data_IF_595557878467
#
_entry.id   IF_595557878467
#
_cell.length_a   1.000
_cell.length_b   1.000
_cell.length_c   1.000
_cell.angle_alpha   90.00
_cell.angle_beta   90.00
_cell.angle_gamma   90.00
#
_symmetry.space_group_name_H-M   'P 1'
#
loop_
_entity.id
_entity.type
_entity.pdbx_description
1 polymer ?
#
# COMPACT_ATOMS: atom_id res chain seq x y z
N UNK A 1 29.68 17.30 -30.00
CA UNK A 1 30.70 16.38 -28.88
C UNK A 1 30.15 14.83 -29.26
N UNK A 2 29.32 14.55 -29.06
CA UNK A 2 28.96 13.19 -28.39
C UNK A 2 29.12 12.45 -29.56
N UNK A 3 28.62 12.68 -30.65
CA UNK A 3 28.29 12.30 -32.09
C UNK A 3 30.01 11.69 -32.57
N UNK A 4 30.83 12.89 -32.28
CA UNK A 4 31.72 12.93 -32.89
C UNK A 4 32.51 11.64 -32.39
N UNK A 5 32.33 11.45 -30.72
CA UNK A 5 33.13 10.35 -30.12
C UNK A 5 32.72 9.28 -30.16
N UNK A 6 31.27 9.06 -30.62
CA UNK A 6 31.21 7.56 -30.69
C UNK A 6 31.55 7.30 -32.05
N UNK A 7 31.91 8.31 -33.55
CA UNK A 7 32.29 8.19 -34.66
C UNK A 7 33.77 7.67 -34.42
N UNK A 8 34.21 8.23 -33.23
CA UNK A 8 35.58 7.87 -33.75
C UNK A 8 35.79 6.42 -32.85
N UNK A 9 34.85 6.37 -31.78
CA UNK A 9 34.76 4.76 -31.25
C UNK A 9 34.30 3.88 -32.43
N UNK A 10 33.44 3.96 -33.26
CA UNK A 10 33.17 3.18 -35.01
C UNK A 10 34.36 3.01 -35.43
N UNK A 11 35.60 3.83 -35.67
CA UNK A 11 36.08 4.51 -36.71
C UNK A 11 37.57 3.11 -35.90
N UNK A 12 37.80 3.43 -34.62
CA UNK A 12 38.50 2.20 -33.61
C UNK A 12 38.16 1.18 -33.60
N UNK A 13 36.86 0.47 -33.73
CA UNK A 13 36.25 -0.69 -33.70
C UNK A 13 36.71 -1.44 -34.86
N UNK A 14 36.26 -0.65 -35.92
CA UNK A 14 36.83 -0.85 -37.42
C UNK A 14 38.26 -1.14 -38.15
N UNK A 15 38.93 -0.19 -37.78
CA UNK A 15 40.17 0.00 -38.24
C UNK A 15 41.58 -0.40 -37.46
N UNK A 16 40.73 -0.61 -35.89
CA UNK A 16 41.97 -0.61 -35.03
C UNK A 16 41.86 -2.49 -34.89
N UNK A 17 43.27 -3.13 -35.10
CA UNK A 17 43.59 -4.12 -34.01
C UNK A 17 43.36 -4.35 -32.78
N UNK A 18 41.97 -4.99 -32.21
CA UNK A 18 41.65 -4.25 -30.99
C UNK A 18 42.03 -5.54 -30.04
N UNK A 19 41.97 -5.73 -28.78
CA UNK A 19 41.92 -6.64 -28.12
C UNK A 19 40.46 -7.11 -27.66
N UNK A 20 39.74 -8.32 -27.74
CA UNK A 20 38.58 -8.25 -27.25
C UNK A 20 38.09 -8.09 -26.33
N UNK A 21 38.26 -7.31 -25.35
CA UNK A 21 37.81 -7.02 -24.24
C UNK A 21 37.64 -5.47 -24.22
N UNK A 22 38.56 -4.99 -25.38
CA UNK A 22 38.59 -3.24 -25.66
C UNK A 22 37.61 -3.44 -26.86
N UNK A 23 36.99 -4.46 -27.42
CA UNK A 23 36.17 -4.86 -28.41
C UNK A 23 34.61 -4.91 -27.80
N UNK A 24 34.82 -5.82 -26.75
CA UNK A 24 33.29 -5.97 -26.13
C UNK A 24 32.76 -4.75 -25.36
N UNK A 25 33.82 -3.79 -24.85
CA UNK A 25 33.34 -2.74 -24.01
C UNK A 25 32.88 -1.66 -24.69
N UNK A 26 33.40 -1.32 -26.12
CA UNK A 26 32.56 -0.52 -27.34
C UNK A 26 31.26 -1.01 -28.02
N UNK A 27 31.11 -1.77 -28.12
CA UNK A 27 29.93 -2.71 -28.44
C UNK A 27 28.88 -2.94 -27.49
N UNK A 28 29.53 -2.71 -26.02
CA UNK A 28 28.15 -2.60 -24.72
C UNK A 28 27.89 -0.89 -24.89
N UNK A 29 29.16 0.28 -25.01
CA UNK A 29 28.47 1.18 -24.84
C UNK A 29 27.87 1.98 -26.06
N UNK A 30 27.91 1.16 -27.51
CA UNK A 30 27.21 1.55 -28.83
C UNK A 30 25.60 0.85 -28.46
N UNK A 31 25.40 -0.16 -27.39
CA UNK A 31 24.11 -0.96 -26.58
C UNK A 31 23.27 0.09 -25.92
N UNK A 32 24.13 0.56 -25.12
CA UNK A 32 23.47 1.64 -23.91
C UNK A 32 23.54 3.06 -25.03
N UNK A 33 23.84 3.48 -25.72
CA UNK A 33 22.97 4.40 -26.65
C UNK A 33 21.97 4.13 -27.26
N UNK A 34 22.16 2.47 -28.28
CA UNK A 34 20.49 2.28 -28.66
C UNK A 34 19.82 2.21 -27.94
N UNK A 35 19.74 2.39 -26.70
CA UNK A 35 18.34 2.06 -25.61
C UNK A 35 18.40 3.13 -24.99
N UNK A 36 18.97 4.21 -25.28
CA UNK A 36 18.88 5.47 -24.97
C UNK A 36 19.34 5.79 -23.06
N UNK A 37 20.40 5.11 -22.71
CA UNK A 37 20.96 5.62 -21.62
C UNK A 37 19.82 5.13 -20.34
N UNK A 38 19.08 4.28 -20.54
CA UNK A 38 17.63 3.89 -19.65
C UNK A 38 18.26 3.89 -18.35
N UNK A 39 19.53 2.73 -18.22
CA UNK A 39 20.20 2.15 -16.54
C UNK A 39 20.84 3.52 -16.54
N UNK A 40 21.66 4.64 -17.22
CA UNK A 40 22.21 5.46 -16.96
C UNK A 40 21.57 7.09 -16.62
N UNK A 41 20.73 7.22 -15.95
CA UNK A 41 19.91 8.72 -16.21
C UNK A 41 20.96 9.58 -15.32
N UNK A 42 20.90 10.92 -15.92
CA UNK A 42 21.82 12.29 -15.68
C UNK A 42 21.62 12.46 -14.32
N UNK A 43 20.74 12.45 -13.36
CA UNK A 43 20.46 12.87 -11.92
C UNK A 43 19.32 11.64 -11.89
N UNK A 44 19.82 11.15 -10.46
CA UNK A 44 18.66 10.11 -10.03
C UNK A 44 17.51 11.32 -9.14
N UNK A 45 16.46 10.68 -9.50
CA UNK A 45 15.51 11.03 -8.76
C UNK A 45 15.60 11.95 -7.76
N UNK A 46 15.97 10.89 -6.31
CA UNK A 46 16.42 11.51 -5.01
C UNK A 46 17.08 12.49 -4.82
N UNK A 47 18.48 12.85 -6.07
CA UNK A 47 19.53 13.66 -6.04
C UNK A 47 19.03 15.16 -6.40
N UNK A 48 17.91 15.17 -7.36
CA UNK A 48 17.25 16.57 -8.22
C UNK A 48 16.36 17.39 -6.79
N UNK A 49 17.38 17.99 -6.30
CA UNK A 49 17.11 18.64 -4.91
C UNK A 49 17.43 20.35 -5.06
N UNK A 50 17.86 20.68 -6.63
CA UNK A 50 17.80 22.19 -6.49
C UNK A 50 17.78 22.85 -7.95
N UNK A 51 16.33 23.49 -8.08
CA UNK A 51 15.97 23.75 -9.39
C UNK A 51 17.13 24.98 -10.14
N UNK A 52 16.76 24.27 -11.41
CA UNK A 52 17.65 24.55 -12.74
C UNK A 52 17.70 26.36 -12.46
N UNK A 53 16.55 27.39 -12.18
CA UNK A 53 17.24 28.54 -11.87
C UNK A 53 18.13 28.89 -11.08
N UNK A 54 18.80 28.05 -9.86
CA UNK A 54 19.31 27.97 -8.58
C UNK A 54 20.87 27.74 -9.13
N UNK A 55 20.92 27.01 -10.32
CA UNK A 55 22.22 25.88 -10.41
C UNK A 55 23.00 27.13 -11.21
N UNK A 56 24.33 27.13 -10.76
CA UNK A 56 26.03 27.38 -11.13
C UNK A 56 26.65 26.49 -12.13
N UNK A 57 26.38 26.69 -13.56
CA UNK A 57 27.27 25.86 -14.21
C UNK A 57 28.48 26.59 -14.46
N UNK A 58 29.68 26.01 -13.68
CA UNK A 58 31.07 26.32 -13.85
C UNK A 58 31.89 25.95 -15.22
N UNK A 59 32.22 26.49 -16.05
CA UNK A 59 32.70 26.32 -17.28
C UNK A 59 34.48 26.41 -17.07
N UNK A 60 34.61 25.16 -16.53
CA UNK A 60 36.26 24.24 -16.53
C UNK A 60 36.73 23.74 -17.73
N UNK A 61 37.86 24.08 -18.69
CA UNK A 61 38.12 23.60 -19.38
C UNK A 61 39.48 22.85 -19.01
N UNK A 62 40.07 20.94 -19.60
CA UNK A 62 41.23 20.47 -19.31
C UNK A 62 42.58 21.54 -18.67
N UNK A 63 42.40 22.40 -19.91
CA UNK A 63 43.63 22.97 -19.95
C UNK A 63 43.85 24.27 -18.44
N UNK A 64 42.57 24.28 -18.48
CA UNK A 64 42.75 25.64 -16.77
C UNK A 64 43.01 24.90 -16.05
N UNK A 65 42.24 23.66 -15.40
CA UNK A 65 42.12 22.39 -14.41
C UNK A 65 43.79 22.84 -14.34
N UNK A 66 44.87 22.18 -15.39
CA UNK A 66 46.37 22.39 -14.57
C UNK A 66 46.69 23.48 -14.58
N UNK A 67 46.13 24.56 -14.48
CA UNK A 67 46.62 25.83 -13.78
C UNK A 67 46.54 26.59 -12.51
N UNK A 68 44.84 25.70 -12.40
CA UNK A 68 44.08 25.88 -11.09
C UNK A 68 44.86 25.40 -10.10
N UNK A 69 45.21 26.50 -8.79
CA UNK A 69 45.53 25.97 -7.33
C UNK A 69 44.38 24.97 -6.62
N UNK A 70 44.77 23.95 -6.19
CA UNK A 70 43.90 23.16 -5.50
C UNK A 70 43.24 23.88 -4.26
N UNK A 71 44.28 24.73 -3.63
CA UNK A 71 43.85 25.28 -2.51
C UNK A 71 44.39 24.70 -1.36
N UNK A 72 44.64 22.84 -1.23
CA UNK A 72 44.46 22.10 -0.07
C UNK A 72 45.50 22.89 1.11
N UNK A 73 45.76 24.01 1.58
CA UNK A 73 46.09 24.51 2.54
C UNK A 73 44.31 25.07 3.49
N UNK A 74 43.50 25.13 2.87
CA UNK A 74 42.32 25.69 3.12
C UNK A 74 41.85 24.09 4.01
N UNK A 75 42.23 23.40 3.77
CA UNK A 75 42.00 22.17 4.19
C UNK A 75 42.50 21.47 5.83
N UNK A 76 43.59 22.44 6.39
CA UNK A 76 44.59 22.47 7.44
C UNK A 76 44.07 23.49 8.43
N UNK A 77 43.65 23.08 9.32
CA UNK A 77 43.36 24.43 10.51
C UNK A 77 44.48 25.19 10.80
N UNK A 78 43.97 26.73 10.59
CA UNK A 78 45.32 27.91 11.00
C UNK A 78 44.05 29.20 11.81
N UNK A 79 44.93 29.66 12.66
CA UNK A 79 44.26 30.64 13.70
C UNK A 79 44.16 31.53 12.60
N UNK A 80 42.87 32.19 12.61
CA UNK A 80 42.50 33.62 11.75
C UNK A 80 42.11 34.62 12.80
N UNK A 81 43.02 35.39 12.73
CA UNK A 81 42.94 36.68 13.67
C UNK A 81 41.61 37.72 13.23
N UNK A 82 40.76 37.25 12.08
CA UNK A 82 39.40 38.07 12.08
C UNK A 82 38.45 37.35 12.59
N UNK A 83 38.68 35.52 13.49
CA UNK A 83 37.55 34.67 13.55
C UNK A 83 36.42 35.20 13.98
N UNK A 84 36.10 36.32 14.83
CA UNK A 84 34.70 36.69 15.27
C UNK A 84 34.02 37.29 13.60
N UNK A 85 34.52 38.28 12.80
CA UNK A 85 33.95 38.88 12.11
C UNK A 85 33.61 38.18 10.66
N UNK A 86 34.42 36.56 10.36
CA UNK A 86 34.47 36.11 9.49
C UNK A 86 32.69 34.89 9.64
N UNK A 87 32.93 34.76 11.58
CA UNK A 87 31.83 33.87 12.09
C UNK A 87 30.28 34.58 11.70
N UNK A 88 30.33 35.84 12.17
CA UNK A 88 29.06 36.63 11.85
C UNK A 88 28.96 36.95 10.44
N UNK A 89 29.63 37.19 9.80
CA UNK A 89 29.37 36.96 7.89
C UNK A 89 28.84 35.63 7.53
N UNK A 90 29.52 34.57 7.96
CA UNK A 90 29.08 33.15 7.88
C UNK A 90 27.67 32.64 8.68
N UNK A 91 27.16 33.65 9.66
CA UNK A 91 26.06 33.23 10.45
C UNK A 91 24.79 33.97 9.57
N UNK A 92 25.24 35.41 9.45
CA UNK A 92 24.61 36.28 8.06
C UNK A 92 23.83 35.35 7.00
N UNK A 93 24.72 34.77 6.48
CA UNK A 93 24.46 34.08 4.89
C UNK A 93 24.06 32.74 4.95
N UNK A 94 24.33 31.86 6.47
CA UNK A 94 23.29 31.08 7.05
C UNK A 94 22.03 31.32 6.94
N UNK A 95 21.88 32.34 7.77
CA UNK A 95 20.13 32.69 8.38
C UNK A 95 19.44 33.24 6.60
N UNK A 96 20.33 33.66 5.99
CA UNK A 96 19.80 34.10 4.64
C UNK A 96 19.23 32.98 3.46
N UNK A 97 20.21 31.76 3.58
CA UNK A 97 19.70 30.78 2.85
C UNK A 97 19.18 30.56 3.51
N UNK A 98 18.84 29.32 4.62
CA UNK A 98 17.83 28.80 5.25
C UNK A 98 16.89 29.35 5.61
N UNK A 99 16.34 30.84 6.25
CA UNK A 99 15.10 31.18 6.16
C UNK A 99 14.66 31.72 4.58
N UNK A 100 14.83 32.17 3.55
CA UNK A 100 14.22 32.21 2.42
C UNK A 100 13.50 31.26 2.15
N UNK A 101 13.61 30.01 2.43
CA UNK A 101 13.27 28.58 2.38
C UNK A 101 11.96 28.38 3.19
N UNK A 102 11.81 28.78 4.79
CA UNK A 102 11.29 28.96 5.90
C UNK A 102 9.93 28.97 6.18
N UNK A 103 9.47 29.59 4.68
CA UNK A 103 7.87 29.77 4.24
C UNK A 103 7.23 28.36 3.95
N UNK A 104 8.27 27.40 3.19
CA UNK A 104 7.38 25.69 3.06
C UNK A 104 8.38 25.28 4.51
N UNK A 105 7.75 24.66 5.52
CA UNK A 105 8.49 22.95 6.41
C UNK A 105 9.06 23.51 7.89
N UNK A 106 8.53 23.70 8.50
CA UNK A 106 8.62 23.77 9.91
C UNK A 106 9.12 22.19 10.31
N UNK A 107 10.62 22.26 11.16
CA UNK A 107 10.36 21.30 12.37
C UNK A 107 11.96 20.54 12.50
N UNK A 108 13.06 21.96 13.29
CA UNK A 108 13.48 21.38 14.11
C UNK A 108 14.68 21.21 15.40
N UNK A 109 14.30 22.41 16.38
CA UNK A 109 15.38 21.94 17.66
C UNK A 109 16.78 23.17 17.45
N UNK A 110 16.90 23.38 18.45
CA UNK A 110 18.37 23.48 19.19
C UNK A 110 18.59 25.21 20.20
N UNK A 111 17.81 25.97 21.49
CA UNK A 111 18.93 26.27 22.24
C UNK A 111 19.16 28.01 22.30
N UNK A 112 18.23 28.73 23.52
CA UNK A 112 19.01 29.38 23.91
C UNK A 112 19.40 30.89 23.84
N UNK A 113 18.24 32.00 24.23
CA UNK A 113 18.55 33.18 25.25
C UNK A 113 17.28 34.15 25.64
N UNK A 114 17.26 34.13 26.56
CA UNK A 114 16.58 35.03 27.34
C UNK A 114 16.11 36.97 27.09
N UNK A 115 14.83 37.17 26.67
CA UNK A 115 14.10 38.40 27.15
C UNK A 115 13.16 38.91 27.48
N UNK A 116 12.52 38.97 28.66
CA UNK A 116 11.10 39.99 29.05
C UNK A 116 10.66 40.90 28.18
N UNK A 117 9.36 40.69 27.65
CA UNK A 117 8.76 41.72 27.41
C UNK A 117 7.15 41.49 27.98
N UNK A 118 6.46 42.59 28.69
CA UNK A 118 5.29 42.18 28.73
C UNK A 118 4.51 42.90 27.68
N UNK A 119 3.38 42.08 27.46
CA UNK A 119 1.81 42.46 26.35
C UNK A 119 1.18 41.78 25.22
N UNK A 120 -0.17 41.56 25.70
CA UNK A 120 -0.46 41.05 24.55
C UNK A 120 -0.69 39.88 24.31
N UNK A 121 -1.84 38.72 24.66
CA UNK A 121 -1.97 37.57 24.45
C UNK A 121 -3.11 37.62 22.87
N UNK A 122 -2.40 37.64 21.90
CA UNK A 122 -3.22 37.16 20.48
C UNK A 122 -2.44 35.81 20.24
N UNK A 123 -2.92 35.01 21.05
CA UNK A 123 -2.62 33.54 20.20
C UNK A 123 -3.10 33.50 18.58
N UNK A 124 -2.44 34.02 17.39
CA UNK A 124 -2.44 33.56 16.14
C UNK A 124 -2.15 32.08 16.11
N UNK A 125 -3.76 31.20 16.79
CA UNK A 125 -3.47 30.16 16.38
C UNK A 125 -3.31 29.48 14.91
N UNK A 126 -2.06 29.29 14.79
CA UNK A 126 -1.58 28.42 13.40
C UNK A 126 -2.38 27.71 13.20
N UNK A 127 -3.33 27.50 12.48
CA UNK A 127 -4.04 26.31 11.54
C UNK A 127 -3.13 25.15 10.91
N UNK A 128 -2.96 24.31 11.81
CA UNK A 128 -2.48 22.77 11.68
C UNK A 128 -3.65 22.38 11.14
N UNK A 129 -3.20 21.99 9.52
CA UNK A 129 -4.36 21.07 8.62
C UNK A 129 -5.27 20.48 9.75
N UNK A 130 -6.26 20.95 10.14
CA UNK A 130 -7.22 19.95 11.43
C UNK A 130 -7.43 18.84 10.22
N UNK A 131 -6.92 17.92 10.58
CA UNK A 131 -7.33 16.73 9.91
C UNK A 131 -8.51 16.20 10.39
N UNK A 132 -9.45 16.16 9.21
CA UNK A 132 -10.61 16.41 9.13
C UNK A 132 -10.52 14.51 10.08
N UNK A 133 -11.19 14.38 11.02
CA UNK A 133 -11.39 12.99 11.44
C UNK A 133 -12.74 12.69 11.12
N UNK A 134 -12.99 12.10 10.36
CA UNK A 134 -14.59 11.88 9.98
C UNK A 134 -14.56 10.92 10.85
N UNK A 135 -15.85 10.99 11.54
CA UNK A 135 -16.24 10.24 12.61
C UNK A 135 -17.66 9.79 11.90
N UNK A 136 -17.94 9.85 10.69
CA UNK A 136 -18.80 9.45 10.06
C UNK A 136 -18.65 8.69 9.09
N UNK A 137 -19.01 6.96 9.09
CA UNK A 137 -18.75 6.17 8.25
C UNK A 137 -19.57 5.85 7.14
N UNK A 138 -19.29 7.33 6.17
CA UNK A 138 -20.49 6.91 4.98
C UNK A 138 -19.28 6.45 3.75
N UNK A 139 -18.04 5.95 3.56
CA UNK A 139 -17.67 5.94 2.52
C UNK A 139 -17.70 4.11 2.84
N UNK A 140 -17.54 3.63 3.79
CA UNK A 140 -18.27 2.25 4.17
C UNK A 140 -19.63 2.20 4.17
N UNK A 141 -20.53 2.92 4.71
CA UNK A 141 -22.13 2.84 3.97
C UNK A 141 -22.36 2.98 2.51
N UNK A 142 -22.25 3.76 1.84
CA UNK A 142 -21.37 3.85 0.49
C UNK A 142 -20.99 2.32 0.00
N UNK A 143 -19.87 1.81 0.08
CA UNK A 143 -19.72 0.63 -0.13
C UNK A 143 -20.55 -0.40 -0.48
N UNK A 144 -20.96 -0.63 1.23
CA UNK A 144 -21.75 -1.69 1.43
C UNK A 144 -23.37 -1.51 0.24
N UNK A 145 -23.60 0.06 0.22
CA UNK A 145 -24.74 -0.35 -0.59
C UNK A 145 -24.28 -0.52 -2.02
N UNK A 146 -23.53 0.17 -2.75
CA UNK A 146 -22.77 -0.61 -3.96
C UNK A 146 -23.05 -2.02 -4.26
N UNK A 147 -22.14 -2.55 -3.17
CA UNK A 147 -22.13 -4.15 -3.27
C UNK A 147 -23.29 -4.80 -3.30
N UNK A 148 -24.46 -4.23 -2.34
CA UNK A 148 -25.79 -4.63 -2.50
C UNK A 148 -26.70 -4.65 -3.20
N UNK A 149 -26.79 -3.09 -4.03
CA UNK A 149 -27.02 -2.98 -5.16
C UNK A 149 -26.55 -3.65 -6.53
N UNK A 150 -25.21 -4.11 -6.57
CA UNK A 150 -24.54 -5.22 -7.40
C UNK A 150 -24.96 -6.29 -7.43
N UNK A 151 -25.13 -6.82 -6.12
CA UNK A 151 -26.09 -8.33 -5.72
C UNK A 151 -27.35 -8.59 -5.97
N UNK A 152 -27.88 -7.63 -6.15
CA UNK A 152 -29.26 -7.68 -6.01
C UNK A 152 -29.99 -7.01 -7.78
N UNK A 153 -28.91 -5.97 -8.70
CA UNK A 153 -29.15 -6.47 -10.04
C UNK A 153 -28.62 -7.26 -11.07
N UNK A 154 -27.96 -8.85 -10.12
CA UNK A 154 -27.33 -10.07 -11.12
C UNK A 154 -28.08 -10.81 -10.63
N UNK A 155 -28.61 -11.51 -12.00
CA UNK A 155 -29.43 -12.75 -11.83
C UNK A 155 -28.27 -13.87 -11.82
N UNK A 156 -27.22 -13.95 -12.13
CA UNK A 156 -26.41 -15.14 -12.06
C UNK A 156 -25.60 -14.52 -11.29
N UNK A 157 -24.68 -15.71 -10.39
CA UNK A 157 -23.63 -15.72 -9.66
C UNK A 157 -22.26 -15.47 -10.38
N UNK A 158 -21.89 -15.90 -11.23
CA UNK A 158 -21.16 -15.70 -12.92
C UNK A 158 -20.45 -13.84 -12.62
N UNK A 159 -22.27 -13.85 -13.53
CA UNK A 159 -22.79 -12.22 -13.51
C UNK A 159 -22.00 -11.48 -12.33
N UNK A 160 -22.91 -11.50 -11.16
CA UNK A 160 -22.26 -10.71 -10.57
C UNK A 160 -20.70 -10.97 -9.87
N UNK A 161 -20.25 -11.76 -9.45
CA UNK A 161 -18.93 -12.09 -9.03
C UNK A 161 -17.89 -11.40 -10.28
N UNK A 162 -18.20 -11.21 -11.75
CA UNK A 162 -17.43 -10.23 -12.62
C UNK A 162 -17.59 -8.88 -12.89
N UNK A 163 -18.91 -8.79 -12.10
CA UNK A 163 -18.94 -7.56 -11.92
C UNK A 163 -18.54 -6.62 -10.34
N UNK A 164 -18.53 -7.36 -9.41
CA UNK A 164 -17.59 -7.02 -8.42
C UNK A 164 -16.42 -7.10 -8.36
N UNK A 165 -15.78 -8.06 -9.53
CA UNK A 165 -14.32 -7.96 -9.17
C UNK A 165 -13.87 -6.95 -10.72
N UNK A 166 -14.80 -6.46 -11.43
CA UNK A 166 -14.29 -4.58 -11.72
C UNK A 166 -14.51 -3.82 -10.46
N UNK A 167 -14.98 -3.69 -9.69
CA UNK A 167 -15.13 -2.99 -8.39
C UNK A 167 -13.75 -2.80 -8.19
N UNK A 168 -12.76 -1.51 -8.48
CA UNK A 168 -11.55 -1.60 -7.54
C UNK A 168 -11.53 -1.20 -6.33
N UNK A 169 -11.56 -2.45 -5.75
CA UNK A 169 -11.48 -2.30 -4.06
C UNK A 169 -10.38 -1.77 -3.35
N UNK A 170 -10.28 -1.29 -2.13
CA UNK A 170 -8.83 -0.54 -1.74
C UNK A 170 -8.59 -2.05 -0.96
N UNK A 171 -7.21 -2.28 -0.62
CA UNK A 171 -6.83 -2.86 0.15
C UNK A 171 -7.28 -2.37 1.99
N UNK A 172 -8.20 -4.04 2.15
CA UNK A 172 -8.89 -4.29 3.32
C UNK A 172 -10.79 -4.16 3.58
N UNK A 173 -10.99 -3.75 2.26
CA UNK A 173 -12.13 -3.98 1.86
C UNK A 173 -12.89 -4.98 1.86
N UNK A 174 -11.64 -6.25 1.08
CA UNK A 174 -12.38 -7.69 1.19
C UNK A 174 -12.50 -7.94 2.20
N UNK A 175 -12.86 -7.18 3.30
CA UNK A 175 -13.35 -8.22 4.18
C UNK A 175 -14.70 -7.56 4.41
N UNK A 176 -14.96 -6.62 3.88
CA UNK A 176 -16.30 -6.01 4.06
C UNK A 176 -16.97 -6.40 2.86
N UNK A 177 -16.74 -7.03 1.87
CA UNK A 177 -17.09 -7.61 0.87
C UNK A 177 -17.86 -8.91 1.21
N UNK A 178 -17.07 -9.55 1.93
CA UNK A 178 -17.16 -10.73 2.66
C UNK A 178 -18.16 -10.92 3.75
N UNK A 179 -18.29 -10.06 4.92
CA UNK A 179 -19.57 -9.34 5.26
C UNK A 179 -20.92 -9.20 4.71
N UNK A 180 -20.53 -8.89 3.81
CA UNK A 180 -21.87 -8.40 2.76
C UNK A 180 -22.40 -9.54 2.20
N UNK A 181 -21.67 -10.11 1.55
CA UNK A 181 -22.27 -11.68 1.17
C UNK A 181 -23.26 -12.29 2.46
N UNK A 182 -22.84 -12.43 3.12
CA UNK A 182 -23.13 -12.88 4.68
C UNK A 182 -24.09 -12.43 5.16
N UNK A 183 -24.65 -11.19 5.10
CA UNK A 183 -25.65 -9.91 5.41
C UNK A 183 -26.57 -10.58 4.52
N UNK A 184 -26.61 -10.28 3.27
CA UNK A 184 -27.48 -10.41 2.23
C UNK A 184 -28.06 -11.35 1.80
N UNK A 185 -27.17 -12.76 2.32
CA UNK A 185 -27.53 -14.10 2.64
C UNK A 185 -28.41 -14.38 3.80
N UNK A 186 -28.11 -13.68 4.99
CA UNK A 186 -28.89 -13.85 6.28
C UNK A 186 -30.23 -13.16 6.12
N UNK A 187 -30.42 -11.85 5.68
CA UNK A 187 -32.03 -11.43 5.83
C UNK A 187 -32.48 -11.79 4.78
N UNK A 188 -32.46 -12.96 3.79
CA UNK A 188 -33.05 -13.38 2.60
C UNK A 188 -34.28 -14.00 3.75
N UNK A 189 -35.41 -14.24 2.96
CA UNK A 189 -36.89 -15.34 3.66
C UNK A 189 -36.32 -16.72 3.79
N UNK A 190 -35.73 -16.81 2.35
CA UNK A 190 -34.95 -18.39 2.33
C UNK A 190 -33.84 -18.56 1.88
N UNK A 191 -33.01 -19.51 2.17
CA UNK A 191 -31.29 -19.33 1.80
C UNK A 191 -31.58 -19.93 0.74
N UNK A 192 -30.81 -19.25 -0.46
CA UNK A 192 -30.56 -19.10 -2.24
C UNK A 192 -29.15 -19.67 -2.27
N UNK A 193 -29.13 -20.71 -2.96
CA UNK A 193 -27.68 -21.09 -3.78
C UNK A 193 -26.87 -20.45 -3.74
N UNK A 194 -27.57 -19.09 -4.58
CA UNK A 194 -26.59 -18.16 -5.31
C UNK A 194 -25.52 -17.46 -4.27
N UNK A 195 -26.02 -17.18 -3.13
CA UNK A 195 -24.92 -16.72 -1.96
C UNK A 195 -23.70 -17.59 -1.54
N UNK A 196 -23.71 -19.35 -1.39
CA UNK A 196 -22.81 -19.99 -1.93
C UNK A 196 -22.01 -19.78 -2.74
N UNK A 197 -22.67 -20.32 -4.23
CA UNK A 197 -22.17 -20.05 -5.15
C UNK A 197 -21.09 -19.20 -5.45
N UNK A 198 -21.78 -17.45 -4.89
CA UNK A 198 -20.44 -16.37 -5.02
C UNK A 198 -19.20 -16.25 -4.21
N UNK A 199 -19.57 -16.79 -2.97
CA UNK A 199 -18.77 -16.80 -2.28
C UNK A 199 -17.78 -18.02 -2.54
N UNK A 200 -17.98 -19.20 -2.71
CA UNK A 200 -17.22 -19.95 -3.45
C UNK A 200 -16.14 -19.85 -4.56
N UNK A 201 -16.86 -18.72 -5.68
CA UNK A 201 -16.09 -18.52 -6.83
C UNK A 201 -15.07 -17.42 -6.07
N UNK A 202 -15.89 -16.44 -4.93
CA UNK A 202 -14.32 -15.58 -4.50
C UNK A 202 -13.23 -16.39 -4.23
N UNK A 203 -13.88 -17.23 -3.07
CA UNK A 203 -12.50 -18.33 -2.54
C UNK A 203 -11.35 -18.91 -3.31
N UNK A 204 -11.94 -19.52 -4.70
CA UNK A 204 -11.38 -20.06 -6.10
C UNK A 204 -10.31 -19.04 -6.68
N UNK A 205 -11.17 -17.98 -6.83
CA UNK A 205 -10.42 -16.83 -7.87
C UNK A 205 -9.07 -16.39 -7.24
N UNK A 206 -9.62 -16.08 -6.03
CA UNK A 206 -8.00 -15.32 -4.79
C UNK A 206 -8.45 -15.93 -3.73
N UNK A 207 -7.31 -16.40 -2.89
CA UNK A 207 -7.11 -16.88 -1.62
C UNK A 207 -6.97 -16.12 -0.41
N UNK A 208 -6.91 -14.71 -0.79
CA UNK A 208 -7.26 -13.55 0.03
C UNK A 208 -9.02 -13.41 0.52
N UNK A 209 -9.57 -13.57 -0.17
CA UNK A 209 -11.27 -14.14 0.71
C UNK A 209 -11.30 -15.48 1.32
N UNK A 210 -10.35 -16.38 1.82
CA UNK A 210 -10.18 -17.62 2.53
C UNK A 210 -10.93 -17.07 3.75
N UNK A 211 -9.40 -16.55 4.19
CA UNK A 211 -9.13 -16.59 5.87
C UNK A 211 -10.20 -14.98 6.56
N UNK A 212 -10.85 -14.39 5.45
CA UNK A 212 -12.27 -13.13 5.84
C UNK A 212 -13.30 -14.50 6.10
N UNK A 213 -13.50 -15.24 5.12
CA UNK A 213 -15.01 -16.31 5.25
C UNK A 213 -14.84 -16.98 6.29
N UNK A 214 -13.17 -17.37 7.06
CA UNK A 214 -12.78 -18.30 7.94
C UNK A 214 -13.39 -17.70 9.34
N UNK A 215 -12.69 -16.44 9.49
CA UNK A 215 -13.16 -15.34 10.89
C UNK A 215 -14.03 -15.21 10.75
N UNK A 216 -15.14 -14.89 9.69
CA UNK A 216 -16.46 -14.21 9.99
C UNK A 216 -17.41 -15.76 10.15
N UNK A 217 -16.95 -16.95 9.96
CA UNK A 217 -17.76 -17.84 10.37
C UNK A 217 -17.28 -18.21 11.96
N UNK A 218 -16.28 -18.03 12.87
CA UNK A 218 -15.94 -17.78 14.10
C UNK A 218 -16.68 -17.17 14.46
N UNK A 219 -17.03 -15.76 14.39
CA UNK A 219 -17.34 -14.64 15.01
C UNK A 219 -18.99 -15.03 14.67
N UNK A 220 -19.00 -15.09 13.61
CA UNK A 220 -20.45 -15.65 13.63
C UNK A 220 -21.89 -16.75 14.65
N UNK A 221 -20.14 -17.98 15.18
CA UNK A 221 -20.62 -18.34 15.46
C UNK A 221 -20.29 -17.91 17.16
N UNK A 222 -19.91 -17.42 17.58
CA UNK A 222 -19.56 -16.84 18.74
C UNK A 222 -20.79 -16.01 19.33
N UNK A 223 -21.34 -15.43 17.96
CA UNK A 223 -22.40 -14.25 18.10
C UNK A 223 -23.60 -14.90 17.72
N UNK A 224 -23.77 -15.99 17.78
CA UNK A 224 -25.04 -16.72 16.91
C UNK A 224 -26.57 -16.93 17.86
N UNK A 225 -26.47 -16.25 19.24
CA UNK A 225 -27.24 -16.17 20.08
C UNK A 225 -27.83 -14.76 19.94
N UNK A 226 -27.28 -14.09 18.77
CA UNK A 226 -28.44 -12.40 18.68
C UNK A 226 -28.83 -12.72 16.86
N UNK A 227 -28.98 -14.14 16.57
CA UNK A 227 -29.34 -14.11 15.58
C UNK A 227 -30.85 -15.00 15.66
N UNK A 228 -31.81 -14.66 14.84
CA UNK A 228 -33.19 -14.93 14.85
C UNK A 228 -33.23 -16.00 13.94
N UNK A 229 -33.96 -16.65 14.16
CA UNK A 229 -34.48 -18.42 13.50
C UNK A 229 -34.03 -18.57 12.05
N UNK A 230 -34.19 -17.53 11.54
CA UNK A 230 -34.29 -17.37 9.66
C UNK A 230 -32.75 -16.93 9.53
N UNK A 231 -32.28 -16.38 10.28
CA UNK A 231 -31.04 -15.51 9.76
C UNK A 231 -29.98 -16.99 10.23
N UNK A 232 -30.16 -17.66 11.13
CA UNK A 232 -29.11 -18.53 11.71
C UNK A 232 -29.89 -19.69 10.60
N UNK A 233 -30.80 -20.14 10.38
CA UNK A 233 -30.76 -21.34 9.04
C UNK A 233 -30.25 -20.52 7.97
N UNK A 234 -30.11 -19.53 7.49
CA UNK A 234 -29.73 -19.15 5.86
C UNK A 234 -28.18 -18.57 6.35
N UNK A 235 -27.15 -18.57 7.29
CA UNK A 235 -26.24 -18.54 7.80
C UNK A 235 -26.00 -20.28 7.81
N UNK A 236 -26.43 -21.21 8.14
CA UNK A 236 -26.04 -22.42 8.42
C UNK A 236 -25.84 -22.88 7.59
N UNK A 237 -26.42 -23.08 6.20
CA UNK A 237 -26.23 -23.05 5.10
C UNK A 237 -25.91 -22.52 4.30
N UNK A 238 -25.61 -21.35 4.26
CA UNK A 238 -24.45 -20.61 3.52
C UNK A 238 -22.71 -21.32 4.39
N UNK A 239 -22.77 -21.51 5.22
CA UNK A 239 -21.07 -21.99 5.60
C UNK A 239 -21.32 -24.03 5.06
N UNK A 240 -21.99 -24.48 5.55
CA UNK A 240 -22.25 -25.72 4.66
C UNK A 240 -21.47 -26.01 3.36
N UNK A 241 -22.60 -24.80 2.41
CA UNK A 241 -21.63 -24.96 1.21
C UNK A 241 -20.56 -24.52 0.97
N UNK A 242 -20.34 -23.62 1.46
CA UNK A 242 -18.11 -22.81 1.71
C UNK A 242 -17.73 -24.55 1.85
N UNK A 243 -18.19 -25.33 3.46
CA UNK A 243 -17.07 -26.63 3.80
C UNK A 243 -17.59 -27.68 2.63
N UNK A 244 -18.62 -27.75 2.13
CA UNK A 244 -19.02 -29.35 1.18
C UNK A 244 -17.87 -29.14 0.24
N UNK A 245 -17.56 -27.77 -0.36
CA UNK A 245 -17.35 -27.14 -1.57
C UNK A 245 -15.64 -26.90 -1.20
N UNK A 246 -15.10 -27.24 -0.30
CA UNK A 246 -14.11 -27.07 0.15
C UNK A 246 -13.59 -25.56 -0.34
N UNK A 247 -14.14 -24.60 -0.40
CA UNK A 247 -13.95 -23.24 -0.17
C UNK A 247 -13.17 -22.60 0.68
N UNK A 248 -13.88 -23.03 2.12
CA UNK A 248 -12.90 -22.93 3.25
C UNK A 248 -12.51 -24.35 3.98
N UNK A 249 -11.23 -24.18 5.12
CA UNK A 249 -10.88 -25.00 5.39
C UNK A 249 -11.62 -25.56 6.71
N UNK A 250 -11.43 -26.77 7.20
CA UNK A 250 -12.18 -27.71 8.12
C UNK A 250 -12.10 -27.53 9.55
N UNK A 251 -10.73 -26.43 9.72
CA UNK A 251 -10.39 -26.05 10.74
C UNK A 251 -11.41 -24.92 11.45
N UNK A 252 -12.16 -24.53 10.86
CA UNK A 252 -12.97 -23.21 11.68
C UNK A 252 -14.22 -24.23 12.34
N UNK A 253 -13.77 -25.49 12.19
CA UNK A 253 -14.95 -26.14 13.11
C UNK A 253 -14.65 -26.25 14.57
N UNK A 254 -13.35 -26.05 14.51
CA UNK A 254 -12.44 -26.08 16.34
C UNK A 254 -12.79 -25.44 17.24
N UNK A 255 -13.75 -24.17 16.75
CA UNK A 255 -14.33 -23.42 18.08
C UNK A 255 -15.63 -24.10 18.20
N UNK A 256 -16.15 -25.07 17.93
CA UNK A 256 -17.20 -25.86 18.46
C UNK A 256 -16.98 -27.03 19.31
N UNK A 257 -17.00 -26.40 20.34
CA UNK A 257 -17.48 -26.98 22.06
C UNK A 257 -18.89 -27.24 22.15
N UNK A 258 -18.72 -28.87 21.99
CA UNK A 258 -20.19 -29.73 22.84
C UNK A 258 -20.13 -29.89 23.79
N UNK A 259 -20.77 -29.05 24.72
CA UNK A 259 -20.79 -29.08 26.03
C UNK A 259 -21.98 -28.25 26.65
N UNK A 260 -21.99 -29.01 28.06
CA UNK A 260 -23.82 -27.97 28.37
C UNK A 260 -23.48 -26.50 28.76
N UNK A 261 -21.95 -26.76 29.29
CA UNK A 261 -22.05 -25.10 29.74
C UNK A 261 -21.54 -23.62 28.66
N UNK A 262 -20.58 -24.45 27.35
CA UNK A 262 -20.18 -23.34 26.62
C UNK A 262 -21.37 -23.51 25.22
N UNK A 263 -22.16 -24.30 25.33
CA UNK A 263 -23.30 -24.54 23.97
C UNK A 263 -24.43 -24.05 24.65
N UNK A 264 -25.40 -22.98 24.13
CA UNK A 264 -26.28 -22.32 24.10
C UNK A 264 -27.32 -22.79 23.28
N UNK A 265 -28.69 -22.76 23.32
CA UNK A 265 -29.88 -23.31 22.49
C UNK A 265 -29.83 -22.81 21.12
N UNK A 266 -29.53 -21.77 20.56
CA UNK A 266 -28.85 -20.98 19.13
C UNK A 266 -27.88 -21.57 18.67
N UNK A 267 -26.96 -21.99 19.25
CA UNK A 267 -25.57 -22.94 18.95
C UNK A 267 -25.59 -24.21 18.67
N UNK A 268 -26.78 -25.08 19.24
CA UNK A 268 -27.11 -26.19 18.89
C UNK A 268 -27.88 -26.16 18.10
N UNK A 269 -28.96 -25.34 17.82
CA UNK A 269 -29.54 -25.25 16.43
C UNK A 269 -28.62 -24.78 15.09
N UNK A 270 -28.02 -24.22 15.34
CA UNK A 270 -27.05 -23.94 14.24
C UNK A 270 -25.72 -25.22 13.68
N UNK A 271 -25.20 -25.48 14.60
CA UNK A 271 -25.13 -27.24 14.90
C UNK A 271 -25.40 -28.22 14.00
N UNK A 272 -27.10 -28.25 14.41
CA UNK A 272 -28.00 -29.20 13.96
C UNK A 272 -28.28 -29.52 12.26
N UNK A 273 -28.40 -27.68 12.10
CA UNK A 273 -28.66 -27.51 10.45
C UNK A 273 -27.40 -27.51 9.61
N UNK A 274 -26.47 -26.72 9.78
CA UNK A 274 -24.88 -27.06 9.77
C UNK A 274 -24.73 -28.57 9.12
N UNK A 275 -24.59 -29.60 10.11
CA UNK A 275 -24.20 -31.07 9.89
C UNK A 275 -25.69 -31.39 9.16
N UNK A 276 -26.79 -30.87 9.24
CA UNK A 276 -28.47 -31.65 8.48
C UNK A 276 -27.79 -31.39 6.67
N UNK A 277 -27.60 -30.20 6.67
CA UNK A 277 -27.23 -29.43 5.22
C UNK A 277 -26.14 -30.46 4.86
N UNK A 278 -24.78 -30.45 4.89
CA UNK A 278 -23.70 -31.06 5.14
C UNK A 278 -24.05 -32.69 4.86
N UNK A 279 -24.59 -33.36 5.45
CA UNK A 279 -24.59 -34.90 5.03
C UNK A 279 -25.97 -34.85 3.92
N UNK A 280 -26.47 -33.82 3.81
CA UNK A 280 -27.49 -33.44 2.73
C UNK A 280 -26.45 -33.87 0.91
N UNK A 281 -25.53 -32.88 1.00
CA UNK A 281 -24.83 -32.76 -0.08
C UNK A 281 -23.69 -34.03 -0.21
N UNK A 282 -22.57 -34.07 0.89
CA UNK A 282 -21.83 -35.00 0.78
C UNK A 282 -22.53 -36.48 1.08
N UNK A 283 -23.47 -37.02 1.79
CA UNK A 283 -23.98 -37.91 2.21
C UNK A 283 -23.04 -38.07 2.83
N UNK A 284 -23.40 -39.41 3.84
CA UNK A 284 -23.28 -39.75 5.41
C UNK A 284 -21.55 -40.70 5.65
N UNK A 285 -21.50 -41.58 4.23
CA UNK A 285 -20.37 -42.14 4.24
C UNK A 285 -19.23 -41.54 3.81
N UNK A 286 -19.18 -39.81 2.95
CA UNK A 286 -18.17 -39.16 3.01
C UNK A 286 -17.80 -38.33 4.12
N UNK A 287 -18.93 -37.81 4.47
CA UNK A 287 -18.84 -36.82 5.81
C UNK A 287 -18.16 -38.04 6.67
N UNK A 288 -18.30 -38.92 7.03
CA UNK A 288 -17.73 -39.92 7.81
C UNK A 288 -16.57 -40.31 7.40
N UNK A 289 -15.94 -40.09 6.33
CA UNK A 289 -14.18 -40.89 5.87
C UNK A 289 -13.44 -39.68 6.48
#
# INVERSE_FOLDING_TARGET
GINAIFEMLRNILHEGQLEKRIQYMIEVMFQIRKDGFKDHAAVTEDLDVVEEEDQFTHLITLDVVKQVNAEDVLNVFKFDENYEENEGKYKTLSKEILQSDSESGSGSDGSDEDSDDEGDEEEEEGKEESKIIDNTETNLITLRRTIYLTIQSSLDFEECAHKLLKMELKPGQEIELCHMFLDCCAEQRTYEKFYGLLAQRFCQINKTYVEPFQQIFKDTYATTHRLDANRLRNVSKFFAHLLFTDAIGWEVLEIMKLNEEDTNSSSRIFIKILFQELSEYMGLGKLNA
#
